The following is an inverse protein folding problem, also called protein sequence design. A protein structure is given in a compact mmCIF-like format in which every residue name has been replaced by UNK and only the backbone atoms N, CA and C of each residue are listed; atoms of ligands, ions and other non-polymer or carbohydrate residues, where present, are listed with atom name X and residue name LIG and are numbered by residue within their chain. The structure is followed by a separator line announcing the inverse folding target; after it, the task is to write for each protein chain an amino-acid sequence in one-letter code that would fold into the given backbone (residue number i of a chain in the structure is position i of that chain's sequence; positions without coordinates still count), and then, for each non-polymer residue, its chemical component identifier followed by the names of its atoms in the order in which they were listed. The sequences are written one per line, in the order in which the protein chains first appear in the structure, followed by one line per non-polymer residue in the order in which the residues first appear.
data_IF_803451935547
#
_entry.id   IF_803451935547
#
_cell.length_a   1.000
_cell.length_b   1.000
_cell.length_c   1.000
_cell.angle_alpha   90.00
_cell.angle_beta   90.00
_cell.angle_gamma   90.00
#
_symmetry.space_group_name_H-M   'P 1'
#
loop_
_entity.id
_entity.type
_entity.pdbx_description
1 polymer ?
#
# COMPACT_ATOMS: atom_id res chain seq x y z
N UNK A 1 14.43 10.75 -12.50
CA UNK A 1 14.66 10.13 -11.04
C UNK A 1 14.10 8.66 -11.09
N UNK A 2 14.81 7.72 -10.24
CA UNK A 2 13.91 6.15 -10.49
C UNK A 2 12.72 6.48 -9.24
N UNK A 3 11.84 5.92 -9.80
CA UNK A 3 10.03 5.95 -8.78
C UNK A 3 10.67 5.37 -7.44
N UNK A 4 10.14 5.89 -6.15
CA UNK A 4 10.27 5.12 -5.54
C UNK A 4 8.95 4.46 -4.96
N UNK A 5 9.38 3.03 -4.90
CA UNK A 5 8.66 1.82 -4.86
C UNK A 5 8.04 1.92 -3.10
N UNK A 6 6.67 1.82 -3.40
CA UNK A 6 5.73 2.48 -2.37
C UNK A 6 4.92 1.12 -1.95
N UNK A 7 4.79 1.04 -0.93
CA UNK A 7 3.68 0.09 -0.69
C UNK A 7 2.82 0.92 0.78
N UNK A 8 1.48 0.72 0.55
CA UNK A 8 0.70 0.94 1.26
C UNK A 8 -0.23 0.07 2.07
N UNK A 9 -0.06 0.57 3.78
CA UNK A 9 -0.91 -0.60 4.35
C UNK A 9 -2.00 0.12 5.40
N UNK A 10 -3.44 -0.59 4.79
CA UNK A 10 -4.75 -0.04 5.40
C UNK A 10 -5.66 -0.61 5.66
N UNK A 11 -6.99 -0.29 5.67
CA UNK A 11 -8.34 -1.20 5.67
C UNK A 11 -9.19 -0.73 4.61
N UNK A 12 -8.84 -0.51 3.48
CA UNK A 12 -9.72 -0.10 2.14
C UNK A 12 -10.62 1.05 2.48
N UNK A 13 -9.77 1.85 3.74
CA UNK A 13 -10.74 3.52 3.40
C UNK A 13 -9.46 4.61 2.95
N UNK A 14 -8.59 4.98 3.87
CA UNK A 14 -7.40 5.85 4.00
C UNK A 14 -6.31 5.82 3.02
N UNK A 15 -6.44 4.29 2.63
CA UNK A 15 -5.25 3.75 2.09
C UNK A 15 -5.56 4.32 0.52
N UNK A 16 -6.79 3.79 0.23
CA UNK A 16 -7.53 4.20 -1.25
C UNK A 16 -7.68 5.68 -1.48
N UNK A 17 -7.64 6.16 -0.59
CA UNK A 17 -7.78 7.81 -0.37
C UNK A 17 -6.88 8.45 -0.65
N UNK A 18 -5.25 8.45 -0.11
CA UNK A 18 -4.13 8.31 -0.18
C UNK A 18 -3.59 8.44 -1.14
N UNK A 19 -3.65 7.27 -2.05
CA UNK A 19 -3.43 6.64 -3.39
C UNK A 19 -3.99 7.59 -4.27
N UNK A 20 -5.35 7.82 -4.31
CA UNK A 20 -6.19 8.61 -5.18
C UNK A 20 -5.93 10.21 -5.05
N UNK A 21 -5.52 10.90 -3.92
CA UNK A 21 -5.44 12.55 -3.58
C UNK A 21 -3.65 12.48 -4.54
N UNK A 22 -2.58 11.72 -3.87
CA UNK A 22 -1.48 12.19 -3.76
C UNK A 22 -0.81 11.30 -4.91
N UNK A 23 -0.78 9.80 -4.88
CA UNK A 23 0.35 8.88 -5.90
C UNK A 23 -0.55 8.42 -6.66
N UNK A 24 -1.81 8.59 -7.16
CA UNK A 24 -2.70 8.13 -8.37
C UNK A 24 -1.24 8.45 -9.78
N UNK A 25 -1.37 9.98 -9.69
CA UNK A 25 -0.99 10.10 -11.10
C UNK A 25 0.22 10.84 -10.70
N UNK A 26 1.26 10.68 -9.79
CA UNK A 26 2.85 11.00 -9.63
C UNK A 26 3.70 10.25 -10.06
N UNK A 27 4.55 10.71 -10.79
CA UNK A 27 5.40 9.74 -11.42
C UNK A 27 6.84 9.61 -10.85
N UNK A 28 6.73 10.40 -9.13
CA UNK A 28 8.13 10.34 -8.48
C UNK A 28 7.69 9.05 -7.60
N UNK A 29 6.46 8.17 -7.52
CA UNK A 29 6.07 7.45 -6.91
C UNK A 29 5.61 6.11 -7.74
N UNK A 30 5.85 4.85 -7.35
CA UNK A 30 4.83 3.43 -8.09
C UNK A 30 4.80 2.78 -6.85
N UNK A 31 3.60 3.10 -6.62
CA UNK A 31 2.65 2.04 -5.55
C UNK A 31 2.70 0.71 -5.99
N UNK A 32 3.29 -0.22 -5.39
CA UNK A 32 3.33 -1.89 -5.73
C UNK A 32 2.81 -2.43 -5.21
N UNK A 33 1.93 -2.36 -3.97
CA UNK A 33 1.04 -3.19 -3.60
C UNK A 33 0.40 -2.35 -2.41
N UNK A 34 -1.06 -2.53 -2.11
CA UNK A 34 -1.59 -2.88 -0.75
C UNK A 34 -1.51 -3.74 -0.10
N UNK A 35 -1.99 -3.80 1.35
CA UNK A 35 -1.91 -4.32 2.19
C UNK A 35 -3.43 -4.47 3.06
N UNK A 36 -3.86 -5.08 3.32
CA UNK A 36 -4.98 -5.36 4.10
C UNK A 36 -5.22 -6.41 5.58
N UNK A 37 -5.59 -5.55 7.00
CA UNK A 37 -5.91 -6.50 8.14
C UNK A 37 -7.04 -7.38 8.11
N UNK A 38 -7.82 -8.35 7.03
CA UNK A 38 -8.52 -8.91 6.82
C UNK A 38 -9.93 -8.20 6.30
N UNK A 39 -9.99 -7.72 5.47
CA UNK A 39 -11.50 -7.22 4.86
C UNK A 39 -11.71 -8.44 3.98
N UNK A 40 -13.25 -9.61 4.17
CA UNK A 40 -13.89 -10.23 3.79
C UNK A 40 -13.70 -10.52 2.12
N UNK A 41 -13.49 -11.37 1.63
CA UNK A 41 -13.21 -11.17 0.36
C UNK A 41 -12.88 -10.03 -0.45
N UNK A 42 -11.52 -9.29 0.44
CA UNK A 42 -10.44 -8.44 -0.69
C UNK A 42 -8.84 -8.57 -0.70
N UNK A 43 -8.36 -9.79 0.08
CA UNK A 43 -7.62 -10.73 0.04
C UNK A 43 -7.45 -11.11 -1.51
N UNK A 44 -6.21 -10.90 -1.64
CA UNK A 44 -6.23 -11.42 -3.75
C UNK A 44 -6.58 -10.50 -4.12
N UNK A 45 -7.41 -9.88 -4.56
CA UNK A 45 -7.71 -8.65 -5.10
C UNK A 45 -6.59 -7.46 -5.46
N UNK A 46 -7.31 -6.88 -6.21
CA UNK A 46 -6.60 -5.84 -7.32
C UNK A 46 -7.61 -4.45 -7.06
N UNK A 47 -6.69 -3.27 -7.00
CA UNK A 47 -7.10 -2.11 -7.26
C UNK A 47 -7.49 -1.86 -8.39
N UNK A 48 -8.69 -1.57 -8.93
CA UNK A 48 -9.03 -1.88 -10.80
C UNK A 48 -8.04 -0.76 -11.49
N UNK A 49 -7.63 -0.97 -12.34
CA UNK A 49 -6.96 -0.46 -13.16
C UNK A 49 -8.10 0.69 -13.76
N UNK A 50 -9.47 1.07 -14.19
CA UNK A 50 -10.45 1.73 -14.05
C UNK A 50 -10.29 3.60 -13.36
N UNK A 51 -9.72 2.66 -11.83
CA UNK A 51 -9.82 3.72 -10.89
C UNK A 51 -8.32 4.07 -10.42
N UNK A 52 -7.34 3.54 -10.99
CA UNK A 52 -5.58 3.42 -11.03
C UNK A 52 -5.15 4.80 -11.55
N UNK A 53 -5.43 5.02 -12.65
CA UNK A 53 -5.26 6.39 -13.32
C UNK A 53 -3.93 5.52 -14.37
N UNK A 54 -3.34 6.54 -15.26
CA UNK A 54 -2.49 6.32 -16.43
C UNK A 54 -1.30 5.22 -16.41
N UNK A 55 -0.83 5.52 -14.91
CA UNK A 55 0.38 4.60 -14.40
C UNK A 55 0.29 3.57 -14.17
N UNK A 56 -0.71 2.93 -13.84
CA UNK A 56 -1.22 1.77 -13.53
C UNK A 56 -2.12 0.63 -14.21
N UNK A 57 -2.16 0.91 -15.53
CA UNK A 57 -2.79 0.03 -16.62
C UNK A 57 -3.77 -1.15 -15.95
N UNK A 58 -2.77 -1.92 -15.43
CA UNK A 58 -3.18 -3.33 -14.71
C UNK A 58 -3.98 -2.95 -13.15
N UNK A 59 -3.84 -1.93 -12.70
CA UNK A 59 -4.36 -1.96 -11.55
C UNK A 59 -3.20 -2.19 -10.53
N UNK A 60 -3.61 -2.19 -9.24
CA UNK A 60 -2.33 -2.55 -8.07
C UNK A 60 -2.78 -3.40 -7.20
N UNK A 61 -2.10 -4.63 -7.14
CA UNK A 61 -2.55 -5.89 -6.16
C UNK A 61 -2.82 -5.81 -4.66
N UNK A 62 -3.71 -5.98 -4.06
CA UNK A 62 -3.78 -6.29 -3.14
C UNK A 62 -3.56 -7.22 -1.78
N UNK A 63 -2.71 -7.35 -0.90
CA UNK A 63 -2.53 -8.48 -0.03
C UNK A 63 -2.85 -8.82 1.25
N UNK A 64 -2.82 -9.95 1.63
CA UNK A 64 -2.52 -9.87 3.55
C UNK A 64 -1.81 -9.17 3.79
N UNK A 65 -1.66 -8.43 4.72
CA UNK A 65 -1.06 -7.45 5.52
C UNK A 65 0.04 -8.46 6.37
N UNK A 66 0.01 -9.73 6.79
CA UNK A 66 0.35 -10.61 7.37
C UNK A 66 1.85 -11.12 6.38
N UNK A 67 1.63 -10.70 5.13
CA UNK A 67 2.74 -11.25 3.88
C UNK A 67 3.81 -9.97 3.77
N UNK A 68 3.34 -8.82 4.45
CA UNK A 68 4.06 -7.59 4.71
C UNK A 68 5.72 -7.46 4.26
N UNK A 69 6.25 -8.27 5.19
CA UNK A 69 7.99 -8.34 5.14
C UNK A 69 8.18 -9.40 3.68
N UNK A 70 7.68 -10.38 3.19
CA UNK A 70 7.89 -10.92 2.38
C UNK A 70 7.71 -9.84 0.92
N UNK A 71 6.64 -8.66 1.29
CA UNK A 71 6.13 -8.23 0.10
C UNK A 71 7.41 -7.21 -0.20
N UNK A 72 7.91 -6.89 1.17
CA UNK A 72 8.64 -5.36 1.30
C UNK A 72 10.05 -6.46 0.10
N UNK A 73 10.36 -7.06 0.54
CA UNK A 73 11.63 -8.21 -0.20
C UNK A 73 11.21 -8.42 -1.53
N UNK A 74 10.17 -9.11 -2.00
CA UNK A 74 10.41 -9.47 -3.37
C UNK A 74 9.90 -8.55 -3.99
N UNK A 75 9.40 -7.21 -3.69
CA UNK A 75 9.03 -6.13 -4.44
C UNK A 75 9.97 -4.99 -4.63
N UNK A 76 10.82 -5.18 -3.97
CA UNK A 76 11.82 -4.44 -3.31
C UNK A 76 11.28 -2.96 -2.78
N UNK A 77 10.66 -3.22 -1.83
CA UNK A 77 9.94 -1.67 -1.54
C UNK A 77 10.51 -0.90 -0.79
N UNK A 78 10.91 0.32 -1.26
CA UNK A 78 11.64 1.55 -0.42
C UNK A 78 10.79 2.76 0.49
N UNK A 79 9.28 2.52 0.66
CA UNK A 79 8.77 3.52 1.39
C UNK A 79 7.58 2.34 1.74
N UNK A 80 7.03 2.16 3.35
CA UNK A 80 5.89 2.31 3.56
C UNK A 80 4.51 3.20 3.86
N UNK A 81 4.00 3.28 3.83
CA UNK A 81 2.94 4.19 4.26
C UNK A 81 1.94 3.51 4.72
N UNK A 82 1.55 3.98 5.95
CA UNK A 82 0.96 3.88 7.52
C UNK A 82 -0.34 4.49 6.98
N UNK A 83 -1.36 3.84 6.79
CA UNK A 83 -2.20 4.66 5.97
C UNK A 83 -3.47 3.77 7.32
N UNK A 84 -3.61 4.06 8.47
CA UNK A 84 -4.48 3.74 9.20
C UNK A 84 -4.80 4.74 10.14
N UNK A 85 -6.26 5.07 10.26
CA UNK A 85 -6.97 6.20 11.56
C UNK A 85 -7.02 5.24 12.98
N UNK A 86 -6.75 6.17 14.20
CA UNK A 86 -7.39 5.90 15.21
C UNK A 86 -6.42 4.79 16.00
N UNK A 87 -4.75 5.20 15.86
CA UNK A 87 -4.19 3.75 16.28
C UNK A 87 -3.31 4.50 17.38
N UNK A 88 -3.30 3.49 18.72
CA UNK A 88 -2.44 3.59 19.30
C UNK A 88 -1.08 4.04 18.98
N UNK A 89 -0.17 4.70 19.84
CA UNK A 89 1.11 4.95 19.85
C UNK A 89 1.76 3.79 19.44
N UNK A 90 1.87 2.61 20.38
CA UNK A 90 2.58 1.61 20.34
C UNK A 90 2.60 0.75 19.38
N UNK A 91 0.71 0.66 18.89
CA UNK A 91 0.92 0.36 17.21
C UNK A 91 1.51 0.21 16.48
N UNK A 92 1.35 2.17 15.98
CA UNK A 92 2.32 2.29 15.14
C UNK A 92 3.63 2.19 14.93
N UNK A 93 4.35 2.48 16.35
CA UNK A 93 6.09 1.78 16.96
C UNK A 93 6.30 0.73 16.22
N UNK A 94 5.33 0.16 16.79
CA UNK A 94 5.55 -1.31 16.60
C UNK A 94 5.80 -1.84 15.06
N UNK A 95 5.10 -1.40 13.92
CA UNK A 95 4.79 -1.47 12.68
C UNK A 95 6.10 -0.69 12.02
N UNK A 96 5.90 0.97 12.35
CA UNK A 96 7.61 1.53 11.75
C UNK A 96 9.09 0.33 12.25
N UNK A 97 9.08 -0.24 13.55
CA UNK A 97 10.28 -1.30 13.67
C UNK A 97 10.30 -2.22 12.99
N UNK A 98 9.06 -2.69 12.67
CA UNK A 98 9.21 -3.60 11.56
C UNK A 98 9.62 -3.48 10.06
N UNK A 99 9.47 -2.38 9.57
CA UNK A 99 9.55 -2.03 8.50
C UNK A 99 10.98 -1.17 8.06
N UNK A 100 11.75 -1.07 8.68
CA UNK A 100 12.91 -0.36 9.02
C UNK A 100 14.25 -0.96 8.40
#
# INVERSE_FOLDING_TARGET
MTPIRTLIMGAAGRDFHNFNVYFRDNADYEVVAFTATQIPNIDDRRYPAELAGKLYPKGIPIYPESDLLKLIADKKVDQVIFAYSDQPHEAVMHKASMVN
#
